data_IF_550808488363
#
_entry.id   IF_550808488363
#
_cell.length_a   1.000
_cell.length_b   1.000
_cell.length_c   1.000
_cell.angle_alpha   90.00
_cell.angle_beta   90.00
_cell.angle_gamma   90.00
#
_symmetry.space_group_name_H-M   'P 1'
#
loop_
_entity.id
_entity.type
_entity.pdbx_description
1 polymer ?
#
# COMPACT_ATOMS: atom_id res chain seq x y z
N UNK A 1 33.23 66.94 12.87
CA UNK A 1 34.42 67.66 11.70
C UNK A 1 33.51 68.30 10.72
N UNK A 2 33.64 69.44 10.12
CA UNK A 2 33.06 70.97 10.14
C UNK A 2 32.73 71.24 8.30
N UNK A 3 31.81 72.18 8.38
CA UNK A 3 31.46 73.19 7.33
C UNK A 3 31.97 72.94 5.68
N UNK A 4 31.51 73.12 4.87
CA UNK A 4 30.66 74.43 5.21
C UNK A 4 30.19 74.92 3.74
N UNK A 5 28.77 75.18 3.60
CA UNK A 5 27.64 76.48 2.92
C UNK A 5 28.79 76.60 1.80
N UNK A 6 27.26 77.40 0.80
CA UNK A 6 26.32 78.96 1.21
C UNK A 6 25.61 78.53 -0.32
N UNK A 7 24.37 79.12 -0.88
CA UNK A 7 23.65 80.63 0.01
C UNK A 7 22.45 80.80 0.00
N UNK A 8 21.94 81.40 0.62
CA UNK A 8 20.40 81.68 0.81
C UNK A 8 19.93 83.02 -0.43
N UNK A 9 18.46 82.99 -0.52
CA UNK A 9 17.86 83.99 -1.34
C UNK A 9 17.43 84.44 -2.52
N UNK A 10 16.32 85.24 -2.74
CA UNK A 10 14.92 85.90 -1.91
C UNK A 10 13.99 85.44 -2.53
N UNK A 11 12.56 85.77 -1.55
CA UNK A 11 11.35 85.49 -1.81
C UNK A 11 11.03 86.90 -3.04
N UNK A 12 9.96 86.63 -3.39
CA UNK A 12 8.83 86.89 -3.72
C UNK A 12 7.50 86.87 -4.48
N UNK A 13 6.47 86.22 -4.09
CA UNK A 13 5.30 85.76 -5.31
C UNK A 13 4.79 87.02 -6.28
N UNK A 14 4.32 86.67 -7.66
CA UNK A 14 3.61 86.93 -8.25
C UNK A 14 2.63 88.48 -8.60
N UNK A 15 2.95 88.78 -9.76
CA UNK A 15 1.18 88.80 -10.17
C UNK A 15 1.31 88.37 -11.26
N UNK A 16 0.09 87.44 -11.68
CA UNK A 16 -0.49 87.38 -13.24
C UNK A 16 -0.65 88.60 -13.76
N UNK A 17 -0.89 88.02 -15.24
CA UNK A 17 -2.05 88.53 -16.03
C UNK A 17 -2.78 87.74 -17.14
N UNK A 18 -4.11 87.52 -17.17
CA UNK A 18 -5.14 87.27 -18.28
C UNK A 18 -4.95 85.59 -18.95
N UNK A 19 -6.35 85.35 -19.04
CA UNK A 19 -7.05 84.18 -19.67
C UNK A 19 -7.60 84.85 -21.32
N UNK A 20 -6.76 83.47 -22.10
CA UNK A 20 -7.59 83.42 -23.46
C UNK A 20 -7.74 84.33 -24.57
N UNK A 21 -7.63 84.10 -25.75
CA UNK A 21 -8.99 83.14 -26.31
C UNK A 21 -8.47 81.61 -26.74
N UNK A 22 -9.46 80.73 -27.05
CA UNK A 22 -9.55 79.53 -27.46
C UNK A 22 -8.96 79.35 -28.64
N UNK A 23 -8.55 77.93 -29.01
CA UNK A 23 -8.20 77.54 -30.09
C UNK A 23 -8.44 76.04 -29.56
N UNK A 24 -9.14 75.48 -30.54
CA UNK A 24 -10.07 74.15 -30.55
C UNK A 24 -8.84 73.17 -30.71
N UNK A 25 -8.65 72.15 -29.99
CA UNK A 25 -7.83 71.22 -29.83
C UNK A 25 -8.90 70.34 -30.91
N UNK A 26 -8.74 69.95 -32.23
CA UNK A 26 -9.33 69.28 -33.16
C UNK A 26 -8.05 68.10 -32.48
N UNK A 27 -9.65 67.40 -32.58
CA UNK A 27 -8.89 65.70 -32.78
C UNK A 27 -8.16 65.59 -34.18
N UNK A 28 -6.95 65.61 -34.14
CA UNK A 28 -5.95 65.04 -35.55
C UNK A 28 -6.08 63.57 -35.60
N UNK A 29 -7.07 62.95 -36.65
CA UNK A 29 -6.70 61.81 -37.02
C UNK A 29 -5.63 61.16 -36.94
N UNK A 30 -5.16 60.23 -36.48
CA UNK A 30 -3.84 59.41 -36.17
C UNK A 30 -3.35 59.61 -38.02
N UNK A 31 -1.96 59.75 -38.10
CA UNK A 31 -1.55 59.74 -39.60
C UNK A 31 -1.54 58.39 -40.17
N UNK A 32 -1.62 58.19 -41.27
CA UNK A 32 -1.93 56.84 -41.37
C UNK A 32 -0.71 56.16 -41.42
N UNK A 33 0.23 56.05 -41.45
CA UNK A 33 2.00 55.73 -40.90
C UNK A 33 1.52 55.35 -39.70
N UNK A 34 1.10 56.01 -38.52
CA UNK A 34 1.16 55.49 -36.80
C UNK A 34 0.25 54.59 -36.88
N UNK A 35 -1.02 54.23 -37.49
CA UNK A 35 -1.75 53.44 -37.60
C UNK A 35 -1.50 52.36 -38.69
N UNK A 36 -0.86 52.25 -39.29
CA UNK A 36 0.01 51.25 -39.87
C UNK A 36 1.03 50.47 -38.93
N UNK A 37 1.23 51.30 -38.07
CA UNK A 37 2.35 50.45 -37.18
C UNK A 37 1.88 50.24 -36.32
N UNK A 38 0.68 50.50 -35.62
CA UNK A 38 0.01 50.02 -34.64
C UNK A 38 -1.23 48.66 -34.90
N UNK A 39 -1.31 48.64 -36.51
CA UNK A 39 -1.72 47.30 -37.26
C UNK A 39 -0.66 46.39 -36.92
N UNK A 40 0.66 46.61 -37.57
CA UNK A 40 1.19 45.87 -37.63
C UNK A 40 1.68 45.09 -35.84
N UNK A 41 2.00 45.87 -34.86
CA UNK A 41 2.62 45.51 -33.56
C UNK A 41 1.31 44.22 -33.16
N UNK A 42 0.29 44.92 -33.69
CA UNK A 42 -1.09 44.20 -33.08
C UNK A 42 -1.13 42.74 -33.81
N UNK A 43 -1.11 42.88 -34.69
CA UNK A 43 -0.77 41.42 -36.04
C UNK A 43 0.65 40.64 -35.75
N UNK A 44 1.96 40.98 -35.12
CA UNK A 44 3.07 40.47 -34.53
C UNK A 44 2.72 39.90 -32.96
N UNK A 45 1.99 40.55 -32.54
CA UNK A 45 1.66 40.31 -30.77
C UNK A 45 0.17 39.14 -31.29
N UNK A 46 -0.46 39.42 -32.13
CA UNK A 46 -1.58 38.03 -32.18
C UNK A 46 -0.37 37.10 -33.23
N UNK A 47 0.44 36.76 -33.69
CA UNK A 47 1.16 36.02 -34.65
C UNK A 47 2.03 35.07 -33.26
N UNK A 48 2.70 36.41 -32.33
CA UNK A 48 3.75 35.65 -31.41
C UNK A 48 2.74 35.01 -30.25
N UNK A 49 1.45 35.29 -29.96
CA UNK A 49 0.47 34.51 -28.72
C UNK A 49 0.06 33.30 -29.64
N UNK A 50 -0.13 33.22 -31.05
CA UNK A 50 -0.48 31.87 -31.95
C UNK A 50 0.80 31.20 -32.21
N UNK A 51 1.95 31.36 -32.22
CA UNK A 51 2.88 30.70 -31.92
C UNK A 51 3.51 30.24 -30.75
N UNK A 52 3.72 30.81 -29.68
CA UNK A 52 3.79 30.47 -27.97
C UNK A 52 2.55 29.92 -27.99
N UNK A 53 0.87 30.18 -28.13
CA UNK A 53 -0.34 28.85 -27.81
C UNK A 53 -0.05 27.77 -28.69
N UNK A 54 0.68 27.63 -29.61
CA UNK A 54 0.93 26.36 -30.19
C UNK A 54 2.04 25.80 -30.16
N UNK A 55 3.29 25.83 -29.67
CA UNK A 55 3.93 25.34 -28.75
C UNK A 55 3.98 25.10 -27.37
N UNK A 56 3.02 25.57 -26.63
CA UNK A 56 2.78 25.22 -25.26
C UNK A 56 1.93 23.82 -24.86
N UNK A 57 0.87 23.82 -25.74
CA UNK A 57 0.35 22.37 -25.76
C UNK A 57 0.89 21.19 -24.96
N UNK A 58 1.87 21.01 -25.62
CA UNK A 58 3.40 19.46 -25.53
C UNK A 58 3.98 20.03 -24.22
N UNK A 59 4.14 21.02 -23.89
CA UNK A 59 5.12 21.43 -22.51
C UNK A 59 4.19 21.39 -21.42
N UNK A 60 2.90 21.96 -21.30
CA UNK A 60 1.49 22.00 -20.68
C UNK A 60 1.33 20.76 -20.03
N UNK A 61 0.99 19.96 -21.28
CA UNK A 61 0.66 18.92 -21.21
C UNK A 61 1.86 17.39 -20.47
N UNK A 62 3.27 17.58 -20.59
CA UNK A 62 4.43 17.20 -19.46
C UNK A 62 4.84 17.79 -18.43
N UNK A 63 3.84 19.00 -18.51
CA UNK A 63 4.13 19.00 -16.98
C UNK A 63 2.71 18.32 -15.81
N UNK A 64 1.38 18.44 -16.65
CA UNK A 64 0.52 18.26 -16.14
C UNK A 64 0.40 15.98 -15.38
N UNK A 65 1.52 15.97 -16.91
CA UNK A 65 1.97 14.22 -16.67
C UNK A 65 2.77 14.30 -15.25
N UNK A 66 3.97 14.90 -15.33
CA UNK A 66 4.87 15.21 -14.27
C UNK A 66 4.05 15.11 -13.23
N UNK A 67 3.26 15.95 -12.57
CA UNK A 67 2.53 16.10 -11.30
C UNK A 67 1.46 15.40 -11.39
N UNK A 68 0.31 14.86 -12.36
CA UNK A 68 -0.02 13.79 -11.74
C UNK A 68 0.71 12.15 -11.38
N UNK A 69 1.95 12.11 -12.10
CA UNK A 69 3.22 10.95 -11.78
C UNK A 69 3.39 11.18 -10.36
N UNK A 70 3.81 12.24 -10.26
CA UNK A 70 4.55 12.56 -8.48
C UNK A 70 2.66 12.18 -7.83
N UNK A 71 1.96 12.63 -8.11
CA UNK A 71 0.81 12.34 -7.19
C UNK A 71 0.74 11.25 -6.73
N UNK A 72 0.75 10.19 -8.06
CA UNK A 72 0.32 8.74 -8.06
C UNK A 72 1.83 8.37 -7.27
N UNK A 73 2.46 9.02 -7.16
CA UNK A 73 3.85 8.64 -6.58
C UNK A 73 3.42 8.44 -5.24
N UNK A 74 3.27 10.00 -4.69
CA UNK A 74 2.91 10.51 -3.37
C UNK A 74 1.63 9.51 -2.22
N UNK A 75 0.62 9.23 -3.57
CA UNK A 75 0.11 8.56 -3.16
C UNK A 75 0.20 7.11 -2.91
N UNK A 76 1.24 6.47 -3.83
CA UNK A 76 1.72 4.85 -3.60
C UNK A 76 2.53 4.70 -2.37
N UNK A 77 3.94 6.02 -1.91
CA UNK A 77 4.10 6.42 -0.59
C UNK A 77 3.29 6.32 0.42
N UNK A 78 2.58 7.11 0.13
CA UNK A 78 1.14 6.94 1.82
C UNK A 78 0.16 5.62 1.67
N UNK A 79 0.22 4.77 0.48
CA UNK A 79 -0.18 3.66 0.78
C UNK A 79 0.72 2.38 1.67
N UNK A 80 1.75 2.77 1.07
CA UNK A 80 2.95 1.56 1.30
C UNK A 80 3.39 2.14 2.70
N UNK A 81 3.41 3.45 3.30
CA UNK A 81 3.98 3.68 4.96
C UNK A 81 3.23 2.70 5.98
N UNK A 82 4.25 1.98 6.81
CA UNK A 82 4.13 1.33 7.69
C UNK A 82 3.02 1.94 9.05
N UNK A 83 2.10 1.41 9.12
CA UNK A 83 0.50 1.74 9.99
C UNK A 83 1.09 1.04 11.40
N UNK A 84 0.89 1.34 12.52
CA UNK A 84 0.42 0.39 13.40
C UNK A 84 -0.41 -0.81 13.41
N UNK A 85 0.22 -1.94 13.54
CA UNK A 85 -0.77 -3.19 13.37
C UNK A 85 -2.10 -2.79 14.78
N UNK A 86 -2.91 -2.90 13.92
CA UNK A 86 -4.20 -3.11 14.96
C UNK A 86 -4.14 -4.50 15.72
N UNK A 87 -3.49 -4.68 17.01
CA UNK A 87 -4.08 -5.93 17.75
C UNK A 87 -5.27 -6.66 18.11
N UNK A 88 -5.87 -7.59 17.64
CA UNK A 88 -6.78 -8.48 18.13
C UNK A 88 -7.09 -8.36 19.34
N UNK A 89 -8.59 -8.44 20.28
CA UNK A 89 -8.53 -8.33 21.47
C UNK A 89 -8.15 -9.34 22.36
N UNK A 90 -7.73 -10.81 21.93
CA UNK A 90 -7.35 -11.62 22.24
C UNK A 90 -5.75 -11.83 22.09
N UNK A 91 -4.98 -10.67 21.72
CA UNK A 91 -3.87 -10.64 21.71
C UNK A 91 -3.30 -11.11 20.42
N UNK A 92 -1.76 -10.36 20.60
CA UNK A 92 -1.01 -11.32 18.89
C UNK A 92 -0.91 -12.59 18.81
N UNK A 93 -1.84 -13.57 18.05
CA UNK A 93 -1.41 -14.89 17.94
C UNK A 93 -0.01 -15.48 18.34
N UNK A 94 0.08 -16.77 18.82
CA UNK A 94 1.04 -17.26 19.21
C UNK A 94 1.74 -17.62 18.17
N UNK A 95 1.71 -17.78 17.02
CA UNK A 95 2.57 -18.38 15.56
C UNK A 95 2.61 -17.27 14.87
N UNK A 96 2.24 -15.98 15.20
CA UNK A 96 3.45 -14.86 14.36
C UNK A 96 4.40 -14.59 14.81
N UNK A 97 5.50 -14.73 13.94
CA UNK A 97 6.61 -14.04 13.76
C UNK A 97 6.99 -12.78 13.33
N UNK A 98 8.35 -12.14 12.91
CA UNK A 98 8.92 -10.93 12.17
C UNK A 98 8.60 -12.02 10.84
N UNK A 99 7.93 -11.19 10.03
CA UNK A 99 7.57 -11.03 8.31
C UNK A 99 6.03 -12.12 8.05
N UNK A 100 5.34 -11.96 9.09
CA UNK A 100 4.26 -13.00 8.76
C UNK A 100 3.25 -12.39 8.53
N UNK A 101 2.34 -12.33 7.05
CA UNK A 101 1.68 -11.67 6.49
C UNK A 101 0.37 -11.78 7.53
N UNK A 102 -0.47 -10.71 7.35
CA UNK A 102 -1.79 -10.31 8.06
C UNK A 102 -2.53 -9.80 7.10
N UNK A 103 -3.86 -9.72 7.11
CA UNK A 103 -5.02 -9.24 6.57
C UNK A 103 -5.26 -8.16 7.62
N UNK A 104 -5.44 -6.73 6.98
CA UNK A 104 -5.71 -5.18 8.42
C UNK A 104 -7.00 -5.68 7.79
N UNK A 105 -7.75 -4.68 8.67
CA UNK A 105 -9.44 -4.38 9.14
C UNK A 105 -9.36 -3.87 7.50
N UNK A 106 -8.73 -3.01 6.62
CA UNK A 106 -9.48 -3.00 5.12
C UNK A 106 -9.06 -3.45 4.06
N UNK A 107 -8.86 -4.76 4.62
CA UNK A 107 -8.93 -5.98 3.59
C UNK A 107 -7.51 -5.80 3.29
N UNK A 108 -6.61 -5.00 3.56
CA UNK A 108 -4.85 -4.98 2.76
C UNK A 108 -4.08 -6.01 3.32
N UNK A 109 -3.64 -6.81 2.20
CA UNK A 109 -2.76 -7.72 2.97
C UNK A 109 -0.86 -6.66 3.41
N UNK A 110 -0.71 -7.52 4.39
CA UNK A 110 0.89 -6.77 4.67
C UNK A 110 1.94 -7.82 5.45
N UNK A 111 3.27 -7.26 5.92
CA UNK A 111 3.90 -7.94 6.55
C UNK A 111 3.87 -7.33 8.10
N UNK A 112 3.52 -8.57 8.87
CA UNK A 112 4.24 -7.64 10.43
C UNK A 112 5.89 -7.32 10.64
N UNK A 113 6.04 -6.35 11.16
CA UNK A 113 7.52 -6.58 11.66
C UNK A 113 7.42 -5.28 13.19
N UNK A 114 8.64 -5.66 13.29
CA UNK A 114 8.82 -5.32 14.72
C UNK A 114 8.15 -5.97 15.77
N UNK A 115 8.06 -7.16 15.87
CA UNK A 115 7.13 -7.97 16.78
C UNK A 115 7.39 -7.96 18.60
N UNK A 116 8.85 -7.67 18.33
CA UNK A 116 9.70 -7.24 19.81
C UNK A 116 9.24 -5.97 20.34
N UNK A 117 8.98 -4.99 19.62
CA UNK A 117 8.61 -3.95 20.25
C UNK A 117 6.66 -3.47 20.75
N UNK A 118 6.76 -2.42 21.89
CA UNK A 118 5.44 -2.59 22.08
C UNK A 118 4.12 -2.68 21.14
N UNK A 119 4.59 -2.44 19.89
CA UNK A 119 3.61 -2.18 19.31
C UNK A 119 3.91 -3.04 17.15
N UNK A 120 3.39 -3.98 17.09
CA UNK A 120 4.07 -4.62 15.78
C UNK A 120 3.77 -3.56 14.64
N UNK A 121 4.78 -3.26 13.61
CA UNK A 121 4.08 -2.69 12.44
C UNK A 121 3.54 -3.43 11.31
N UNK A 122 2.40 -2.88 10.62
CA UNK A 122 1.57 -3.12 9.55
C UNK A 122 2.41 -2.71 8.52
N UNK A 123 3.20 -3.32 7.47
CA UNK A 123 3.83 -3.06 6.27
C UNK A 123 2.91 -3.48 5.18
N UNK A 124 2.00 -2.22 4.16
CA UNK A 124 0.93 -2.49 3.43
C UNK A 124 1.78 -3.24 2.09
N UNK A 125 1.49 -4.04 1.69
CA UNK A 125 1.67 -5.02 0.27
C UNK A 125 1.24 -4.66 -0.59
N UNK A 126 1.58 -3.86 -1.63
CA UNK A 126 0.54 -4.04 -3.20
C UNK A 126 0.58 -5.33 -3.98
N UNK A 127 -0.44 -5.97 -3.99
CA UNK A 127 -1.17 -7.01 -4.75
C UNK A 127 -1.60 -6.76 -5.59
N UNK A 128 -1.63 -7.72 -6.65
CA UNK A 128 -2.36 -7.37 -7.52
C UNK A 128 -3.97 -8.34 -7.02
N UNK A 129 -5.26 -8.15 -7.58
CA UNK A 129 -6.76 -8.39 -6.84
C UNK A 129 -7.21 -10.31 -6.46
N UNK A 130 -6.38 -10.39 -7.88
CA UNK A 130 -6.29 -12.02 -7.46
C UNK A 130 -5.53 -12.26 -6.49
N UNK A 131 -3.87 -12.00 -6.15
CA UNK A 131 -3.06 -12.46 -5.31
C UNK A 131 -3.64 -11.83 -4.00
N UNK A 132 -4.28 -10.91 -4.19
CA UNK A 132 -5.12 -10.02 -2.70
C UNK A 132 -6.07 -11.27 -1.88
N UNK A 133 -6.47 -11.42 -2.99
CA UNK A 133 -7.67 -13.29 -2.66
C UNK A 133 -7.17 -14.24 -2.14
N UNK A 134 -6.24 -14.84 -3.17
CA UNK A 134 -5.51 -16.13 -2.81
C UNK A 134 -4.66 -15.64 -1.20
N UNK A 135 -3.73 -14.74 -1.12
CA UNK A 135 -3.16 -14.03 -0.08
C UNK A 135 -4.52 -14.45 1.18
N UNK A 136 -5.30 -13.62 1.15
CA UNK A 136 -6.67 -14.18 2.34
C UNK A 136 -7.23 -15.17 2.28
N UNK A 137 -7.21 -16.50 1.35
CA UNK A 137 -7.67 -17.51 2.08
C UNK A 137 -6.71 -18.16 2.57
N UNK A 138 -5.43 -18.07 1.87
CA UNK A 138 -4.13 -18.49 2.59
C UNK A 138 -3.97 -18.49 3.91
N UNK A 139 -4.24 -17.12 4.33
CA UNK A 139 -3.90 -16.47 5.62
C UNK A 139 -5.21 -17.32 6.73
N UNK A 140 -6.29 -17.57 6.01
CA UNK A 140 -7.41 -18.06 7.03
C UNK A 140 -7.12 -19.79 7.37
N UNK A 141 -6.64 -20.32 6.26
CA UNK A 141 -6.03 -21.29 6.09
C UNK A 141 -5.12 -21.55 7.31
N UNK A 142 -4.03 -20.90 7.65
CA UNK A 142 -3.50 -20.81 8.14
C UNK A 142 -3.47 -20.50 10.07
N UNK A 143 -4.41 -19.53 10.02
CA UNK A 143 -4.59 -19.05 11.33
C UNK A 143 -5.75 -20.52 11.75
N UNK A 144 -6.55 -20.90 11.10
CA UNK A 144 -7.31 -21.99 11.59
C UNK A 144 -6.58 -23.62 11.63
N UNK A 145 -5.18 -23.41 10.89
CA UNK A 145 -4.30 -24.80 11.20
C UNK A 145 -3.85 -24.58 12.19
N UNK A 146 -3.13 -23.50 12.61
CA UNK A 146 -2.93 -22.84 13.93
C UNK A 146 -3.49 -23.11 15.44
N UNK A 147 -4.73 -22.48 14.82
CA UNK A 147 -6.04 -22.52 16.14
C UNK A 147 -6.64 -24.13 16.33
N UNK A 148 -6.55 -24.97 15.49
CA UNK A 148 -7.30 -26.48 15.17
C UNK A 148 -5.47 -27.15 16.46
N UNK A 149 -4.73 -26.64 15.82
CA UNK A 149 -3.47 -27.70 16.33
C UNK A 149 -3.23 -27.30 18.17
N UNK A 150 -3.19 -25.94 18.08
CA UNK A 150 -3.44 -25.41 19.53
C UNK A 150 -4.25 -25.88 20.24
N UNK A 151 -5.69 -25.88 19.56
CA UNK A 151 -6.76 -26.24 20.56
C UNK A 151 -6.27 -27.68 21.74
N UNK A 152 -5.97 -28.25 19.76
CA UNK A 152 -6.20 -30.01 20.26
C UNK A 152 -4.81 -30.40 20.99
N UNK A 153 -3.62 -29.53 21.01
CA UNK A 153 -3.00 -29.63 22.07
C UNK A 153 -3.15 -29.40 23.56
N UNK A 154 -3.89 -28.27 23.61
CA UNK A 154 -3.96 -27.57 24.95
C UNK A 154 -5.21 -28.54 25.71
N UNK A 155 -6.04 -28.97 24.80
CA UNK A 155 -7.56 -29.61 25.32
C UNK A 155 -6.77 -31.48 25.29
N UNK A 156 -5.98 -31.54 24.67
CA UNK A 156 -6.44 -33.28 24.08
C UNK A 156 -7.04 -34.23 23.76
N UNK A 157 -8.12 -33.34 22.97
CA UNK A 157 -9.36 -33.67 22.58
C UNK A 157 -9.54 -32.93 21.09
N UNK A 158 -10.38 -34.07 20.94
CA UNK A 158 -10.61 -34.14 19.16
C UNK A 158 -11.65 -32.81 18.48
N UNK A 159 -11.04 -32.03 18.03
CA UNK A 159 -12.15 -31.29 17.54
C UNK A 159 -12.35 -31.08 16.39
N UNK A 160 -13.48 -31.73 15.94
CA UNK A 160 -13.80 -32.09 14.33
C UNK A 160 -14.23 -31.22 13.82
N UNK A 161 -15.10 -29.81 14.29
CA UNK A 161 -15.68 -29.03 13.93
C UNK A 161 -14.53 -28.11 13.47
N UNK A 162 -13.22 -28.03 13.87
CA UNK A 162 -12.64 -26.82 13.08
C UNK A 162 -11.61 -27.54 12.20
N UNK A 163 -11.50 -28.98 12.32
CA UNK A 163 -11.11 -29.38 11.11
C UNK A 163 -11.99 -29.72 10.18
N UNK A 164 -13.40 -29.56 10.30
CA UNK A 164 -14.39 -29.63 9.02
C UNK A 164 -14.11 -28.08 8.48
N UNK A 165 -13.81 -27.30 9.32
CA UNK A 165 -13.61 -25.81 8.58
C UNK A 165 -12.51 -25.70 8.03
N UNK A 166 -11.42 -26.35 8.19
CA UNK A 166 -10.08 -26.31 7.51
C UNK A 166 -9.63 -26.97 6.77
N UNK A 167 -10.62 -28.01 6.39
CA UNK A 167 -10.93 -28.67 4.98
C UNK A 167 -11.95 -28.15 3.70
N UNK A 168 -12.81 -27.42 3.98
CA UNK A 168 -13.70 -26.45 3.55
C UNK A 168 -12.69 -25.35 2.88
N UNK A 169 -12.13 -25.27 3.61
CA UNK A 169 -11.49 -23.57 3.33
C UNK A 169 -10.43 -24.04 2.61
N UNK A 170 -9.52 -25.44 3.02
CA UNK A 170 -8.46 -25.98 1.65
C UNK A 170 -9.01 -26.32 0.35
N UNK A 171 -10.05 -26.81 0.38
CA UNK A 171 -11.06 -27.55 -0.32
C UNK A 171 -11.25 -26.02 -1.55
N UNK A 172 -11.68 -24.92 -0.94
CA UNK A 172 -12.57 -23.79 -1.85
C UNK A 172 -11.16 -22.68 -1.76
N UNK A 173 -9.45 -23.40 -1.80
CA UNK A 173 -8.60 -22.45 -1.74
C UNK A 173 -8.03 -23.42 -3.13
N UNK A 174 -8.27 -25.04 -3.03
CA UNK A 174 -7.96 -25.94 -4.51
C UNK A 174 -8.78 -25.36 -5.45
N UNK A 175 -9.90 -25.35 -5.49
CA UNK A 175 -10.87 -25.08 -6.79
C UNK A 175 -10.83 -24.20 -7.22
N UNK A 176 -10.09 -22.72 -6.45
CA UNK A 176 -10.28 -21.14 -7.24
C UNK A 176 -8.17 -21.19 -7.48
N UNK A 177 -7.78 -22.34 -7.28
CA UNK A 177 -6.08 -21.31 -7.10
C UNK A 177 -4.96 -22.57 -7.46
N UNK A 178 -5.93 -24.11 -7.16
CA UNK A 178 -4.85 -25.18 -7.36
C UNK A 178 -4.27 -26.01 -5.62
N UNK A 179 -3.23 -26.61 -5.94
CA UNK A 179 -2.52 -26.92 -5.30
C UNK A 179 -1.87 -25.82 -4.27
N UNK A 180 -1.70 -25.94 -2.81
CA UNK A 180 -0.98 -25.26 -1.86
C UNK A 180 0.50 -25.02 -2.46
N UNK A 181 1.07 -26.24 -2.94
CA UNK A 181 2.54 -26.57 -3.23
C UNK A 181 2.45 -26.29 -4.90
N UNK A 182 1.65 -25.78 -5.57
CA UNK A 182 2.16 -25.45 -7.05
C UNK A 182 2.82 -24.40 -7.23
N UNK A 183 3.91 -24.47 -7.98
CA UNK A 183 4.73 -23.19 -8.08
C UNK A 183 4.33 -21.95 -8.34
N UNK A 184 3.09 -21.77 -8.34
CA UNK A 184 2.48 -20.67 -8.61
C UNK A 184 1.93 -19.84 -7.38
N UNK A 185 2.19 -20.81 -6.55
CA UNK A 185 1.09 -20.86 -4.70
C UNK A 185 2.43 -20.40 -4.10
N UNK A 186 3.25 -21.26 -4.13
CA UNK A 186 4.90 -21.22 -3.52
C UNK A 186 5.16 -20.18 -2.73
N UNK A 187 5.64 -19.14 -4.16
CA UNK A 187 5.96 -17.46 -4.22
C UNK A 187 5.84 -16.90 -3.03
N UNK A 188 4.39 -17.16 -2.81
CA UNK A 188 3.25 -16.46 -1.99
C UNK A 188 3.35 -16.43 -0.45
N UNK A 189 3.42 -18.23 -0.54
CA UNK A 189 3.20 -18.62 1.26
C UNK A 189 4.72 -18.35 1.48
N UNK A 190 5.74 -18.66 0.77
CA UNK A 190 6.93 -18.20 0.73
C UNK A 190 7.62 -17.07 1.90
N UNK A 191 6.78 -16.09 1.24
CA UNK A 191 6.97 -14.60 1.97
C UNK A 191 6.21 -14.72 3.05
N UNK A 192 5.61 -15.55 3.54
CA UNK A 192 5.01 -15.98 5.07
C UNK A 192 6.02 -16.46 5.52
N UNK A 193 6.53 -16.12 7.08
CA UNK A 193 7.43 -16.22 8.18
C UNK A 193 6.91 -17.88 8.24
N UNK A 194 5.60 -18.00 8.40
CA UNK A 194 4.84 -19.00 8.95
C UNK A 194 4.10 -19.90 7.81
N UNK A 195 4.97 -20.07 6.80
CA UNK A 195 4.15 -20.54 5.45
C UNK A 195 4.53 -21.85 5.26
N UNK A 196 5.67 -22.70 5.90
CA UNK A 196 6.68 -23.82 5.75
C UNK A 196 5.79 -25.31 6.30
N UNK A 197 4.62 -24.70 7.54
CA UNK A 197 4.17 -25.42 8.22
C UNK A 197 2.34 -25.67 7.50
N UNK A 198 2.17 -24.86 6.59
CA UNK A 198 1.26 -24.56 5.40
C UNK A 198 1.52 -25.19 4.15
N UNK A 199 2.73 -25.38 3.88
CA UNK A 199 3.06 -26.45 2.54
C UNK A 199 3.15 -27.74 3.09
N UNK A 200 2.93 -27.88 4.64
CA UNK A 200 3.10 -29.24 5.01
C UNK A 200 1.68 -29.79 4.82
N UNK A 201 0.92 -29.10 4.92
CA UNK A 201 -0.57 -30.03 5.12
C UNK A 201 -0.67 -31.09 3.50
N UNK A 202 0.26 -30.90 2.38
CA UNK A 202 0.34 -31.39 0.87
C UNK A 202 1.71 -32.13 1.09
N UNK A 203 1.22 -33.79 0.72
CA UNK A 203 2.29 -34.83 0.68
C UNK A 203 2.19 -35.58 -0.77
N UNK A 204 3.52 -35.22 -1.15
CA UNK A 204 3.75 -35.74 -2.20
C UNK A 204 3.78 -36.98 -2.58
N UNK A 205 2.62 -37.46 -2.78
CA UNK A 205 3.32 -39.42 -2.87
C UNK A 205 2.91 -40.05 -4.74
N UNK A 206 3.67 -40.40 -5.10
CA UNK A 206 4.05 -40.69 -6.55
C UNK A 206 3.65 -39.16 -7.24
N UNK A 207 4.14 -38.49 -7.38
CA UNK A 207 4.05 -37.06 -8.34
C UNK A 207 2.42 -36.81 -7.79
N UNK A 208 1.45 -36.95 -7.20
CA UNK A 208 0.37 -36.58 -6.55
C UNK A 208 0.58 -36.02 -5.31
N UNK A 209 -0.25 -34.96 -5.22
CA UNK A 209 -0.32 -33.83 -4.05
C UNK A 209 -1.46 -34.73 -3.23
N UNK A 210 -1.05 -34.90 -1.89
CA UNK A 210 -2.11 -35.82 -0.92
C UNK A 210 -2.22 -34.89 0.36
N UNK A 211 -3.41 -34.74 0.66
CA UNK A 211 -3.49 -34.31 2.15
C UNK A 211 -3.05 -34.70 3.35
N UNK A 212 -2.56 -34.23 4.24
CA UNK A 212 -1.86 -34.36 5.20
C UNK A 212 -2.71 -35.08 6.60
N UNK A 213 -2.55 -35.77 7.09
CA UNK A 213 -3.04 -36.75 8.36
C UNK A 213 -4.13 -35.75 9.51
N UNK A 214 -3.63 -33.91 9.54
CA UNK A 214 -4.36 -33.25 9.95
C UNK A 214 -6.14 -33.29 10.03
N UNK A 215 -6.11 -33.38 8.47
CA UNK A 215 -8.00 -33.33 7.84
C UNK A 215 -8.56 -34.36 8.21
N UNK A 216 -8.27 -35.44 8.71
CA UNK A 216 -8.35 -36.35 8.95
C UNK A 216 -8.50 -37.16 10.89
N UNK A 217 -7.47 -37.19 11.50
CA UNK A 217 -7.12 -37.49 12.37
C UNK A 217 -6.31 -36.01 13.15
N UNK A 218 -6.54 -36.32 14.97
CA UNK A 218 -5.41 -35.61 15.44
C UNK A 218 -4.04 -35.95 15.05
N UNK A 219 -3.42 -34.73 15.22
CA UNK A 219 -2.30 -34.98 15.16
C UNK A 219 -1.24 -34.28 16.19
N UNK A 220 -1.75 -32.90 17.03
CA UNK A 220 -1.35 -33.00 18.04
C UNK A 220 -1.13 -33.52 19.66
N UNK A 221 -1.75 -34.68 19.64
CA UNK A 221 -1.70 -35.05 21.09
C UNK A 221 -2.08 -36.68 20.70
N UNK A 222 -1.22 -38.06 20.96
CA UNK A 222 -1.67 -39.16 21.03
C UNK A 222 -2.96 -39.62 21.31
N UNK A 223 -3.35 -40.07 20.36
CA UNK A 223 -5.06 -40.90 20.57
C UNK A 223 -4.96 -41.74 21.69
N UNK A 224 -3.68 -42.78 21.18
CA UNK A 224 -3.26 -43.75 21.70
C UNK A 224 -2.01 -43.81 23.47
N UNK A 225 -2.40 -42.77 24.05
CA UNK A 225 -1.77 -42.75 24.78
C UNK A 225 -2.45 -44.27 25.85
N UNK A 226 -0.78 -45.41 25.99
CA UNK A 226 -1.16 -46.58 26.41
C UNK A 226 -0.92 -46.28 27.75
N UNK A 227 -2.43 -46.05 28.68
CA UNK A 227 -2.29 -45.71 30.00
C UNK A 227 -1.66 -46.76 31.16
N UNK A 228 -2.55 -48.00 30.11
CA UNK A 228 -2.41 -49.22 31.00
C UNK A 228 -2.25 -50.24 30.07
N UNK A 229 -1.05 -50.93 30.38
CA UNK A 229 -0.53 -52.21 29.84
C UNK A 229 -0.79 -53.19 30.51
N UNK A 230 -1.85 -54.35 29.43
CA UNK A 230 -2.16 -55.31 29.92
C UNK A 230 -1.30 -56.35 29.68
N UNK A 231 -0.36 -55.75 28.72
CA UNK A 231 0.51 -57.59 27.69
C UNK A 231 2.10 -56.67 27.55
N UNK A 232 3.09 -57.22 27.25
CA UNK A 232 4.49 -57.28 27.70
C UNK A 232 4.82 -56.35 26.17
N UNK A 233 4.16 -56.41 25.06
CA UNK A 233 4.48 -55.22 23.71
C UNK A 233 3.91 -54.48 24.45
N UNK A 234 2.33 -53.92 25.07
CA UNK A 234 1.52 -53.24 25.02
C UNK A 234 2.57 -51.93 26.22
N UNK A 235 3.14 -52.15 27.25
CA UNK A 235 4.46 -52.24 27.84
C UNK A 235 5.49 -51.66 27.61
N UNK A 236 5.94 -52.34 26.14
CA UNK A 236 7.62 -51.71 25.65
C UNK A 236 6.48 -50.19 24.78
N UNK A 237 5.63 -50.37 24.06
CA UNK A 237 5.47 -49.58 23.42
C UNK A 237 4.68 -48.31 24.33
N UNK A 238 4.21 -48.33 25.64
CA UNK A 238 4.22 -47.56 26.25
C UNK A 238 5.27 -46.59 26.63
N UNK A 239 6.42 -47.61 27.11
CA UNK A 239 7.85 -47.05 27.22
C UNK A 239 8.57 -46.45 26.45
N UNK A 240 8.29 -46.66 25.22
CA UNK A 240 8.50 -45.57 23.83
C UNK A 240 7.94 -44.10 23.30
N UNK A 241 6.96 -44.25 23.98
CA UNK A 241 6.29 -43.19 24.01
C UNK A 241 6.71 -41.79 24.78
N UNK A 242 7.77 -42.27 25.85
CA UNK A 242 7.45 -41.56 27.31
C UNK A 242 8.83 -40.10 27.00
#
# INVERSE_FOLDING_TARGET
>A
NPRRSNRTRRRTEIPQPKQSPQETKSETPLDWREELMLNSRQKNREQETKTESSVYPVADARREEQLENLKREMEREERTKPVPFVLPQQGLPKHYKEGTLVTNADNRIGYLRDLNDFRPLFHPLELSPQQQKRASLYIEIRDTYHHLYLNEADTLRENSALRQMLNRLYDDFTDKFGNLNDPKNLDLIKMDAGGREILSLERYREGKAVKADIFERPVAFNTREITHADNARDALAASLNK
#
